data_IF_998138434838
#
_entry.id   IF_998138434838
#
_cell.length_a   1.000
_cell.length_b   1.000
_cell.length_c   1.000
_cell.angle_alpha   90.00
_cell.angle_beta   90.00
_cell.angle_gamma   90.00
#
_symmetry.space_group_name_H-M   'P 1'
#
loop_
_entity.id
_entity.type
_entity.pdbx_description
1 polymer ?
#
# COMPACT_ATOMS: atom_id res chain seq x y z
N UNK A 1 -1.79 -23.26 -3.27
CA UNK A 1 -1.81 -23.91 -4.24
C UNK A 1 -2.07 -22.75 -5.71
N UNK A 2 -1.40 -22.77 -6.73
CA UNK A 2 -1.99 -21.79 -8.10
C UNK A 2 -2.09 -22.94 -9.08
N UNK A 3 -3.17 -21.90 -9.87
CA UNK A 3 -4.53 -22.73 -10.59
C UNK A 3 -4.31 -21.82 -11.84
N UNK A 4 -4.31 -22.41 -13.34
CA UNK A 4 -4.09 -21.54 -14.52
C UNK A 4 -5.93 -21.29 -14.59
N UNK A 5 -6.35 -20.44 -15.41
CA UNK A 5 -7.31 -20.01 -15.79
C UNK A 5 -7.79 -21.13 -16.24
N UNK A 6 -9.10 -21.56 -15.04
CA UNK A 6 -10.60 -22.60 -15.74
C UNK A 6 -9.73 -23.62 -15.29
N UNK A 7 -8.69 -24.45 -14.36
CA UNK A 7 -8.07 -25.32 -14.09
C UNK A 7 -8.50 -25.45 -12.73
N UNK A 8 -9.19 -27.08 -12.68
CA UNK A 8 -9.10 -27.82 -10.92
C UNK A 8 -8.05 -27.81 -10.84
N UNK A 9 -7.11 -28.27 -11.44
CA UNK A 9 -5.73 -29.09 -10.96
C UNK A 9 -4.73 -28.03 -10.63
N UNK A 10 -4.19 -27.69 -9.55
CA UNK A 10 -2.94 -26.59 -9.60
C UNK A 10 -1.28 -27.01 -10.68
N UNK A 11 -1.05 -26.40 -11.19
CA UNK A 11 0.38 -26.43 -11.37
C UNK A 11 1.57 -26.28 -10.41
N UNK A 12 1.53 -25.37 -9.34
CA UNK A 12 2.33 -25.12 -8.49
C UNK A 12 1.77 -24.98 -6.88
N UNK A 13 2.33 -25.79 -6.00
CA UNK A 13 2.29 -25.99 -4.85
C UNK A 13 3.13 -25.08 -3.59
N UNK A 14 2.88 -24.06 -3.19
CA UNK A 14 4.13 -22.97 -2.07
C UNK A 14 3.66 -23.23 -0.95
N UNK A 15 4.60 -23.65 0.05
CA UNK A 15 4.16 -23.90 1.09
C UNK A 15 5.82 -23.27 1.98
N UNK A 16 5.58 -23.32 3.48
CA UNK A 16 6.25 -22.64 4.20
C UNK A 16 6.40 -21.01 4.86
N UNK A 17 6.61 -20.65 5.57
CA UNK A 17 6.04 -19.38 6.15
C UNK A 17 6.66 -18.04 5.20
N UNK A 18 5.41 -16.96 5.47
CA UNK A 18 5.25 -16.12 4.68
C UNK A 18 6.63 -14.86 5.11
N UNK A 19 6.84 -15.08 6.71
CA UNK A 19 7.73 -14.37 6.85
C UNK A 19 9.34 -14.57 7.04
N UNK A 20 9.51 -16.01 6.74
CA UNK A 20 10.61 -16.86 6.48
C UNK A 20 11.04 -17.51 5.11
N UNK A 21 11.37 -19.06 4.90
CA UNK A 21 11.35 -19.31 3.98
C UNK A 21 9.90 -20.01 3.19
N UNK A 22 10.18 -20.15 2.03
CA UNK A 22 8.33 -20.37 1.36
C UNK A 22 9.56 -21.44 0.23
N UNK A 23 8.77 -22.64 -0.19
CA UNK A 23 9.42 -23.97 -1.10
C UNK A 23 8.09 -23.96 -2.08
N UNK A 24 8.75 -24.15 -3.31
CA UNK A 24 7.31 -24.14 -4.26
C UNK A 24 7.75 -25.88 -4.86
N UNK A 25 6.80 -26.54 -4.86
CA UNK A 25 6.91 -28.00 -5.96
C UNK A 25 5.44 -27.66 -7.22
N UNK A 26 6.29 -27.83 -8.37
CA UNK A 26 5.48 -27.99 -9.36
C UNK A 26 4.77 -29.34 -9.16
N UNK A 27 3.70 -29.09 -9.65
CA UNK A 27 2.82 -30.39 -9.76
C UNK A 27 2.39 -31.02 -11.10
N UNK A 28 3.52 -31.44 -11.84
CA UNK A 28 3.13 -32.54 -12.48
C UNK A 28 1.92 -33.48 -12.75
N UNK A 29 1.50 -33.68 -14.11
CA UNK A 29 0.64 -34.36 -14.68
C UNK A 29 1.16 -35.71 -14.91
N UNK A 30 2.31 -36.07 -14.98
CA UNK A 30 2.65 -37.71 -14.92
C UNK A 30 3.31 -38.35 -14.15
N UNK A 31 2.75 -38.19 -13.17
CA UNK A 31 3.62 -38.92 -12.21
C UNK A 31 4.60 -38.61 -11.41
N UNK A 32 5.55 -37.94 -11.90
CA UNK A 32 6.96 -37.49 -11.58
C UNK A 32 7.09 -36.30 -10.66
N UNK A 33 6.91 -36.53 -9.45
CA UNK A 33 6.79 -35.96 -8.25
C UNK A 33 8.19 -35.18 -8.35
N UNK A 34 8.21 -33.73 -8.39
CA UNK A 34 9.47 -32.73 -8.13
C UNK A 34 9.39 -32.55 -6.66
N UNK A 35 10.53 -32.64 -6.18
CA UNK A 35 10.79 -32.14 -5.30
C UNK A 35 10.87 -30.97 -4.54
N UNK A 36 10.20 -30.08 -3.48
CA UNK A 36 10.33 -28.80 -3.44
C UNK A 36 11.99 -28.16 -3.62
N UNK A 37 11.65 -27.12 -3.80
CA UNK A 37 12.56 -25.94 -3.98
C UNK A 37 12.56 -24.82 -3.74
N UNK A 38 13.74 -24.16 -2.69
CA UNK A 38 13.52 -22.65 -2.23
C UNK A 38 12.79 -21.93 -3.46
N UNK A 39 11.71 -20.90 -3.23
CA UNK A 39 10.82 -20.14 -3.65
C UNK A 39 11.50 -18.45 -3.36
N UNK A 40 11.39 -18.79 -1.83
CA UNK A 40 11.72 -16.91 -1.49
C UNK A 40 12.66 -17.56 0.17
N UNK A 41 13.29 -17.16 0.40
CA UNK A 41 13.66 -17.09 1.80
C UNK A 41 13.42 -15.50 1.87
N UNK A 42 12.59 -14.90 2.61
CA UNK A 42 12.78 -13.54 2.87
C UNK A 42 14.02 -13.53 3.96
N UNK A 43 14.47 -14.27 5.17
CA UNK A 43 15.39 -13.71 5.38
C UNK A 43 17.07 -13.13 4.66
N UNK A 44 17.07 -13.99 4.04
CA UNK A 44 18.10 -13.77 2.82
C UNK A 44 18.04 -12.43 2.29
N UNK A 45 16.51 -11.47 2.13
CA UNK A 45 16.24 -10.56 0.77
C UNK A 45 16.33 -9.15 1.66
N UNK A 46 17.15 -8.56 1.38
CA UNK A 46 17.49 -6.97 2.17
C UNK A 46 17.09 -5.70 1.88
N UNK A 47 16.77 -5.33 2.90
CA UNK A 47 15.46 -3.89 2.96
C UNK A 47 15.54 -2.71 2.82
N UNK A 48 15.15 -2.68 1.13
CA UNK A 48 15.34 -1.01 0.54
C UNK A 48 14.33 -0.46 1.19
N UNK A 49 14.77 0.97 1.55
CA UNK A 49 13.95 1.65 2.42
C UNK A 49 13.61 2.58 1.34
N UNK A 50 11.99 3.31 1.72
CA UNK A 50 11.56 4.13 0.04
C UNK A 50 12.61 5.76 0.68
N UNK A 51 12.38 6.36 -0.12
CA UNK A 51 13.40 7.71 -0.11
C UNK A 51 11.95 8.47 -0.12
N UNK A 52 11.88 9.28 1.43
CA UNK A 52 10.97 10.60 1.89
C UNK A 52 11.74 11.61 1.82
N UNK A 53 10.78 12.66 1.66
CA UNK A 53 11.51 14.01 1.96
C UNK A 53 11.24 14.36 3.36
N UNK A 54 12.15 15.19 3.86
CA UNK A 54 12.54 15.64 5.19
C UNK A 54 11.16 16.42 5.64
N UNK A 55 10.92 16.24 7.15
CA UNK A 55 8.99 16.37 7.51
C UNK A 55 8.83 18.04 7.07
N UNK A 56 9.84 18.83 7.57
CA UNK A 56 10.16 20.36 7.18
C UNK A 56 9.22 20.24 5.69
N UNK A 57 9.82 19.71 4.89
CA UNK A 57 9.15 19.90 3.34
C UNK A 57 7.89 18.82 3.03
N UNK A 58 7.32 18.14 4.00
CA UNK A 58 6.41 17.52 3.74
C UNK A 58 4.96 19.04 3.74
N UNK A 59 4.20 18.72 2.93
CA UNK A 59 2.78 19.30 3.00
C UNK A 59 2.27 19.00 4.64
N UNK A 60 0.81 19.72 4.91
CA UNK A 60 0.52 19.12 5.79
C UNK A 60 -0.37 17.68 5.97
N UNK A 61 -0.56 17.43 5.06
CA UNK A 61 -1.25 16.13 5.06
C UNK A 61 -0.67 15.32 4.33
N UNK A 62 0.43 15.21 4.77
CA UNK A 62 1.67 13.74 4.39
C UNK A 62 1.56 12.94 5.73
N UNK A 63 1.17 11.62 6.11
CA UNK A 63 1.55 10.92 7.05
C UNK A 63 2.61 11.52 8.05
N UNK A 64 3.57 11.28 7.57
CA UNK A 64 5.29 11.56 8.54
C UNK A 64 4.81 13.11 9.37
N UNK A 65 4.11 14.02 8.76
CA UNK A 65 3.81 14.93 9.44
C UNK A 65 3.04 15.34 10.14
N UNK A 66 1.72 14.61 9.62
CA UNK A 66 0.32 14.68 10.15
C UNK A 66 1.43 13.65 12.08
N UNK A 67 1.34 12.72 11.60
CA UNK A 67 1.58 11.73 13.11
C UNK A 67 2.67 12.05 13.75
N UNK A 68 3.33 13.31 13.29
CA UNK A 68 4.98 13.14 14.02
C UNK A 68 4.99 13.05 15.24
N UNK A 69 4.28 13.73 16.17
CA UNK A 69 4.35 14.01 17.69
C UNK A 69 3.49 12.87 18.16
N UNK A 70 2.82 11.91 17.08
CA UNK A 70 2.20 10.56 17.97
C UNK A 70 3.67 9.85 18.06
N UNK A 71 4.55 9.48 16.85
CA UNK A 71 5.53 8.58 16.16
C UNK A 71 6.67 8.56 17.31
N UNK A 72 6.39 10.53 17.80
CA UNK A 72 7.71 11.04 18.78
C UNK A 72 7.66 10.39 20.55
N UNK A 73 6.22 10.76 20.56
CA UNK A 73 5.97 10.23 21.83
C UNK A 73 6.13 8.81 22.13
N UNK A 74 5.63 7.57 21.00
CA UNK A 74 5.48 6.17 21.02
C UNK A 74 7.20 5.74 21.13
N UNK A 75 8.26 6.09 20.20
CA UNK A 75 9.51 5.94 20.31
C UNK A 75 10.53 6.77 21.68
N UNK A 76 9.53 7.76 22.56
CA UNK A 76 9.89 8.12 23.85
C UNK A 76 9.32 7.06 25.35
N UNK A 77 8.58 6.30 24.65
CA UNK A 77 7.92 5.66 25.61
C UNK A 77 6.73 6.23 25.93
N UNK A 78 6.05 7.66 25.78
CA UNK A 78 5.72 8.55 26.55
C UNK A 78 4.10 8.42 25.79
N UNK A 79 3.33 7.40 26.45
CA UNK A 79 2.08 7.41 26.04
C UNK A 79 0.89 8.14 26.26
N UNK A 80 1.30 9.10 27.40
CA UNK A 80 0.76 10.14 27.30
C UNK A 80 0.33 11.45 26.78
N UNK A 81 1.86 11.57 25.89
CA UNK A 81 2.07 12.27 24.82
C UNK A 81 1.43 11.97 23.67
N UNK A 82 1.64 10.68 23.48
CA UNK A 82 0.96 10.18 22.44
C UNK A 82 -0.43 9.62 21.75
N UNK A 83 -1.30 9.58 22.95
CA UNK A 83 -2.44 9.36 23.33
C UNK A 83 -2.68 11.05 23.21
N UNK A 84 -2.66 11.87 23.42
CA UNK A 84 -2.95 13.28 23.41
C UNK A 84 -2.97 13.87 22.14
N UNK A 85 -1.82 13.83 21.98
CA UNK A 85 -1.33 14.06 19.72
C UNK A 85 -2.03 13.13 19.15
N UNK A 86 -2.45 11.89 19.14
CA UNK A 86 -4.02 11.28 18.43
C UNK A 86 -4.59 11.98 18.88
N UNK A 87 -5.21 12.00 19.67
CA UNK A 87 -6.82 12.76 20.04
C UNK A 87 -6.65 14.22 19.50
N UNK A 88 -5.85 14.95 19.37
CA UNK A 88 -5.55 15.98 18.61
C UNK A 88 -5.60 16.23 16.79
N UNK A 89 -5.20 14.90 16.35
CA UNK A 89 -5.41 14.64 14.91
C UNK A 89 -7.06 14.04 14.91
N UNK A 90 -6.91 12.98 15.44
CA UNK A 90 -8.83 13.00 15.11
C UNK A 90 -9.68 13.58 15.41
N UNK A 91 -9.39 14.55 16.45
CA UNK A 91 -10.60 15.79 16.86
C UNK A 91 -10.69 16.56 15.63
N UNK A 92 -9.44 17.06 15.08
CA UNK A 92 -9.18 17.84 14.10
C UNK A 92 -10.17 17.19 12.69
N UNK A 93 -9.82 16.11 11.99
CA UNK A 93 -10.63 15.21 11.38
C UNK A 93 -11.93 15.24 11.84
N UNK A 94 -12.47 14.90 12.93
CA UNK A 94 -14.25 15.25 13.48
C UNK A 94 -14.80 16.41 13.08
N UNK A 95 -13.97 17.32 13.56
CA UNK A 95 -14.11 18.32 13.29
C UNK A 95 -14.56 19.29 12.11
N UNK A 96 -13.43 18.99 10.83
CA UNK A 96 -13.67 18.92 9.40
C UNK A 96 -14.75 18.37 9.32
N UNK A 97 -14.72 17.21 9.12
CA UNK A 97 -16.19 16.10 8.89
C UNK A 97 -17.54 17.01 8.89
N UNK A 98 -17.38 17.02 10.29
CA UNK A 98 -18.48 17.90 11.04
C UNK A 98 -18.96 18.90 9.64
N UNK A 99 -18.19 19.77 9.79
CA UNK A 99 -18.37 21.35 8.76
C UNK A 99 -18.27 21.16 7.52
N UNK A 100 -17.82 19.96 6.70
CA UNK A 100 -18.33 19.15 5.57
C UNK A 100 -19.87 19.16 5.67
N UNK A 101 -20.48 18.41 6.55
CA UNK A 101 -21.44 17.80 6.24
C UNK A 101 -22.70 18.90 6.78
N UNK A 102 -22.34 20.04 7.17
CA UNK A 102 -23.08 21.22 8.12
C UNK A 102 -23.28 22.28 6.38
N UNK A 103 -22.15 21.87 5.61
CA UNK A 103 -21.67 22.98 4.56
C UNK A 103 -22.55 22.04 3.08
N UNK A 104 -23.05 21.20 3.27
CA UNK A 104 -24.03 19.66 2.42
C UNK A 104 -21.84 19.61 1.57
N UNK A 105 -20.82 19.34 1.69
CA UNK A 105 -20.11 19.45 0.42
C UNK A 105 -19.79 17.78 0.68
N UNK A 106 -19.23 17.25 -0.12
CA UNK A 106 -18.50 16.06 -0.23
C UNK A 106 -17.20 16.04 -0.13
N UNK A 107 -16.96 14.65 0.39
CA UNK A 107 -15.29 14.63 0.89
C UNK A 107 -14.57 14.42 -0.86
N UNK A 108 -13.88 15.43 -1.13
CA UNK A 108 -13.07 14.89 -2.52
C UNK A 108 -12.04 14.59 -2.34
N UNK A 109 -10.92 13.22 -3.37
CA UNK A 109 -9.96 12.66 -2.50
C UNK A 109 -8.78 13.54 -4.00
N UNK A 110 -7.73 13.34 -3.72
CA UNK A 110 -6.38 14.17 -4.27
C UNK A 110 -6.32 13.70 -5.60
N UNK A 111 -6.17 12.32 -5.57
CA UNK A 111 -5.10 11.12 -6.37
C UNK A 111 -6.42 10.12 -7.11
N UNK A 112 -7.07 9.99 -6.84
CA UNK A 112 -8.25 8.58 -6.89
C UNK A 112 -9.38 8.96 -7.17
N UNK A 113 -9.91 8.31 -8.19
CA UNK A 113 -11.80 8.26 -8.14
C UNK A 113 -12.57 7.08 -8.10
N UNK A 114 -13.24 7.21 -7.55
CA UNK A 114 -14.18 5.93 -7.39
C UNK A 114 -14.52 5.41 -8.95
N UNK A 115 -15.02 4.60 -9.54
CA UNK A 115 -15.18 4.17 -10.91
C UNK A 115 -16.19 2.38 -10.26
N UNK A 116 -17.57 2.52 -10.24
CA UNK A 116 -18.23 1.56 -9.50
C UNK A 116 -17.98 0.82 -7.98
N UNK A 117 -17.33 -0.16 -7.91
CA UNK A 117 -17.02 -0.58 -6.74
C UNK A 117 -14.84 -0.73 -6.77
N UNK A 118 -14.74 -0.03 -7.50
CA UNK A 118 -13.06 0.13 -7.68
C UNK A 118 -12.46 1.74 -7.54
N UNK A 119 -11.19 1.82 -7.22
CA UNK A 119 -10.66 3.26 -7.26
C UNK A 119 -9.54 3.32 -8.62
N UNK A 120 -9.93 4.34 -9.42
CA UNK A 120 -8.89 4.66 -10.50
C UNK A 120 -8.11 5.99 -9.91
N UNK A 121 -6.14 6.17 -10.59
CA UNK A 121 -5.34 6.82 -10.20
C UNK A 121 -5.91 7.93 -11.10
N UNK A 122 -5.86 9.47 -10.93
CA UNK A 122 -6.52 10.34 -11.94
C UNK A 122 -5.64 10.48 -13.45
N UNK A 123 -4.44 10.34 -12.69
CA UNK A 123 -3.03 10.28 -13.76
C UNK A 123 -2.13 8.96 -14.21
N UNK A 124 -2.89 8.12 -14.89
CA UNK A 124 -2.31 6.87 -14.99
C UNK A 124 -1.23 6.96 -16.23
N UNK A 125 -0.62 6.04 -15.90
CA UNK A 125 0.68 6.29 -16.69
C UNK A 125 0.49 6.00 -18.56
N UNK A 126 -0.47 5.29 -18.70
CA UNK A 126 -0.35 5.02 -20.36
C UNK A 126 -1.41 6.48 -20.43
N UNK A 127 -1.88 7.27 -19.81
CA UNK A 127 -2.49 8.78 -19.89
C UNK A 127 -1.81 9.68 -20.16
N UNK A 128 -0.32 9.82 -19.33
CA UNK A 128 0.76 10.27 -19.64
C UNK A 128 1.77 10.46 -20.62
N UNK A 129 1.69 8.98 -20.80
CA UNK A 129 2.27 8.71 -21.81
C UNK A 129 1.66 9.51 -23.52
N UNK A 130 0.43 8.88 -23.62
CA UNK A 130 -0.28 9.00 -24.62
C UNK A 130 -0.11 10.99 -24.88
N UNK A 131 -0.28 11.54 -23.78
CA UNK A 131 -0.03 12.98 -24.00
C UNK A 131 0.89 13.92 -24.45
N UNK A 132 2.20 12.84 -24.23
CA UNK A 132 3.94 13.29 -24.24
C UNK A 132 3.16 12.98 -25.81
N UNK A 133 2.51 11.19 -26.62
CA UNK A 133 3.42 11.32 -27.68
C UNK A 133 2.06 12.57 -29.04
N UNK A 134 1.26 13.41 -28.32
CA UNK A 134 0.46 14.05 -28.77
C UNK A 134 0.97 15.59 -29.26
N UNK A 135 1.96 15.62 -27.84
CA UNK A 135 2.33 16.76 -27.37
C UNK A 135 3.95 17.07 -28.81
N UNK A 136 4.36 15.60 -28.71
CA UNK A 136 5.60 15.82 -29.91
C UNK A 136 5.07 15.37 -31.48
N UNK A 137 4.17 15.16 -31.68
CA UNK A 137 3.09 15.38 -32.98
C UNK A 137 2.84 16.87 -33.25
N UNK A 138 3.20 17.73 -32.32
CA UNK A 138 2.43 19.04 -32.79
C UNK A 138 3.52 20.01 -32.66
#
# INVERSE_FOLDING_TARGET
EIYAPNEKKSFLSVSGEWSGLMESKLNSSDGNKQKPEVFVDVNCIPIFKKNVRPIAEQTEMESRRIWMEVTAGLRLNDIDRATNAKSQVEQKQRNEAKLRKEKNEEWETKNFKPVGDSWIYTKPLSQRLLMEQINEKR
#
